data_IF_810232561494
#
_entry.id   IF_810232561494
#
_cell.length_a   1.000
_cell.length_b   1.000
_cell.length_c   1.000
_cell.angle_alpha   90.00
_cell.angle_beta   90.00
_cell.angle_gamma   90.00
#
_symmetry.space_group_name_H-M   'P 1'
#
loop_
_entity.id
_entity.type
_entity.pdbx_description
1 polymer ?
#
# COMPACT_ATOMS: atom_id res chain seq x y z
N UNK A 1 -24.95 14.90 5.85
CA UNK A 1 -24.75 13.64 6.03
C UNK A 1 -24.04 12.70 5.20
N UNK A 2 -23.04 12.46 4.85
CA UNK A 2 -22.37 11.64 3.41
C UNK A 2 -22.86 10.15 3.76
N UNK A 3 -23.15 9.72 2.27
CA UNK A 3 -23.54 7.88 2.72
C UNK A 3 -22.48 7.24 2.46
N UNK A 4 -22.02 6.71 2.52
CA UNK A 4 -21.03 5.29 2.24
C UNK A 4 -22.14 3.96 2.15
N UNK A 5 -22.07 3.83 0.82
CA UNK A 5 -22.92 2.67 0.19
C UNK A 5 -21.64 1.45 0.07
N UNK A 6 -21.73 0.45 0.80
CA UNK A 6 -21.00 -1.00 0.45
C UNK A 6 -21.41 -1.72 -0.57
N UNK A 7 -20.95 -2.59 -1.65
CA UNK A 7 -20.72 -3.52 -2.77
C UNK A 7 -21.71 -2.19 -3.57
N UNK A 8 -21.97 -1.60 -3.87
CA UNK A 8 -22.06 -0.82 -5.39
C UNK A 8 -20.68 0.73 -5.87
N UNK A 9 -20.45 0.41 -7.11
CA UNK A 9 -19.71 1.10 -7.47
C UNK A 9 -19.86 2.64 -7.21
N UNK A 10 -18.36 3.63 -6.79
CA UNK A 10 -18.63 4.87 -6.23
C UNK A 10 -17.92 5.83 -7.66
N UNK A 11 -18.30 6.42 -7.95
CA UNK A 11 -17.95 7.51 -8.97
C UNK A 11 -17.28 8.84 -9.24
N UNK A 12 -16.11 8.85 -9.50
CA UNK A 12 -15.40 10.07 -9.45
C UNK A 12 -16.01 11.34 -9.96
N UNK A 13 -15.34 12.51 -10.38
CA UNK A 13 -15.70 13.80 -10.90
C UNK A 13 -15.73 13.42 -12.48
N UNK A 14 -15.50 12.44 -12.97
CA UNK A 14 -15.48 12.49 -14.56
C UNK A 14 -16.40 11.38 -14.51
N UNK A 15 -16.97 10.51 -13.58
CA UNK A 15 -18.47 9.80 -14.01
C UNK A 15 -17.51 7.93 -13.87
N UNK A 16 -16.49 7.48 -13.77
CA UNK A 16 -15.69 6.75 -13.93
C UNK A 16 -16.27 6.37 -12.65
N UNK A 17 -15.79 4.58 -12.81
CA UNK A 17 -15.48 3.70 -11.21
C UNK A 17 -14.60 4.18 -10.36
N UNK A 18 -14.64 4.34 -9.44
CA UNK A 18 -13.61 5.18 -8.23
C UNK A 18 -12.58 3.69 -7.91
N UNK A 19 -11.54 3.62 -8.48
CA UNK A 19 -10.62 2.69 -9.45
C UNK A 19 -9.20 2.36 -8.41
N UNK A 20 -9.32 1.91 -7.35
CA UNK A 20 -8.38 2.20 -5.64
C UNK A 20 -8.83 0.59 -4.75
N UNK A 21 -8.61 -0.92 -5.37
CA UNK A 21 -8.51 -1.99 -4.93
C UNK A 21 -7.45 -2.14 -3.80
N UNK A 22 -8.32 -2.62 -2.77
CA UNK A 22 -7.02 -2.96 -1.73
C UNK A 22 -6.10 -1.94 -1.09
N UNK A 23 -6.34 -0.91 -1.04
CA UNK A 23 -5.80 0.78 -1.07
C UNK A 23 -6.08 0.93 0.47
N UNK A 24 -5.73 1.90 0.48
CA UNK A 24 -4.97 2.77 2.14
C UNK A 24 -6.00 3.96 2.11
N UNK A 25 -6.24 4.90 3.26
CA UNK A 25 -6.66 6.11 3.40
C UNK A 25 -5.57 6.73 4.43
N UNK A 26 -5.00 7.70 3.94
CA UNK A 26 -4.04 9.26 4.83
C UNK A 26 -4.74 9.65 4.78
N UNK A 27 -4.53 10.35 6.28
CA UNK A 27 -4.94 12.31 6.03
C UNK A 27 -4.47 12.99 5.90
N UNK A 28 -4.29 13.96 5.42
CA UNK A 28 -3.14 14.98 5.37
C UNK A 28 -3.98 16.33 5.12
N UNK A 29 -3.74 17.26 5.26
CA UNK A 29 -4.25 18.87 5.56
C UNK A 29 -5.69 19.47 5.58
N UNK A 30 -6.57 18.83 5.98
CA UNK A 30 -7.93 18.78 5.91
C UNK A 30 -8.15 17.97 4.75
N UNK A 31 -7.63 17.08 4.05
CA UNK A 31 -8.31 15.88 3.18
C UNK A 31 -7.91 14.48 3.44
N UNK A 32 -8.68 13.60 2.74
CA UNK A 32 -8.59 12.17 2.72
C UNK A 32 -7.90 11.70 1.42
N UNK A 33 -6.74 11.14 1.64
CA UNK A 33 -6.04 10.23 0.38
C UNK A 33 -6.34 9.07 -0.10
N UNK A 34 -7.09 8.67 -0.76
CA UNK A 34 -7.13 6.96 -1.07
C UNK A 34 -6.39 6.73 -2.21
N UNK A 35 -5.58 5.82 -1.40
CA UNK A 35 -4.12 5.05 -2.35
C UNK A 35 -5.01 3.24 -2.80
N UNK A 36 -4.88 3.12 -4.37
CA UNK A 36 -4.68 1.87 -4.23
C UNK A 36 -4.50 1.37 -5.59
N UNK A 37 -4.58 0.17 -5.66
CA UNK A 37 -4.70 -0.79 -7.49
C UNK A 37 -5.34 -0.33 -8.16
N UNK A 38 -5.04 0.05 -9.57
CA UNK A 38 -5.47 0.52 -10.25
C UNK A 38 -5.20 -0.78 -11.44
N UNK A 39 -7.16 -1.20 -11.52
CA UNK A 39 -7.04 -2.26 -12.59
C UNK A 39 -7.84 -2.10 -13.50
N UNK A 40 -7.60 -3.29 -14.64
CA UNK A 40 -8.00 -3.48 -16.05
C UNK A 40 -8.91 -4.66 -15.66
N UNK A 41 -10.28 -4.91 -16.38
CA UNK A 41 -10.91 -5.81 -16.25
C UNK A 41 -9.71 -7.00 -17.16
N UNK A 42 -8.62 -7.14 -17.87
CA UNK A 42 -8.34 -7.48 -19.04
C UNK A 42 -6.97 -8.59 -18.55
N UNK A 43 -6.44 -8.20 -17.06
CA UNK A 43 -4.91 -8.79 -17.30
C UNK A 43 -4.95 -8.27 -15.33
N UNK A 44 -4.48 -9.35 -14.63
CA UNK A 44 -3.77 -8.85 -13.15
C UNK A 44 -2.21 -9.06 -13.20
N UNK A 45 -1.72 -7.35 -13.83
CA UNK A 45 -0.88 -6.90 -14.18
C UNK A 45 -0.76 -5.41 -13.60
N UNK A 46 0.31 -5.21 -13.20
CA UNK A 46 0.70 -3.72 -12.62
C UNK A 46 0.38 -2.98 -13.33
N UNK A 47 -0.20 -2.11 -13.43
CA UNK A 47 -0.23 -0.26 -14.37
C UNK A 47 -0.70 0.75 -13.72
N UNK A 48 -0.11 0.41 -12.37
CA UNK A 48 -0.27 1.79 -11.30
C UNK A 48 -1.02 1.70 -10.00
N UNK A 49 -0.52 2.74 -9.41
CA UNK A 49 -1.23 2.84 -8.15
C UNK A 49 -2.07 3.92 -8.34
N UNK A 50 -3.24 4.08 -8.05
CA UNK A 50 -4.29 5.18 -8.30
C UNK A 50 -3.77 6.46 -7.06
N UNK A 51 -4.52 7.53 -7.17
CA UNK A 51 -5.06 8.40 -5.86
C UNK A 51 -5.76 9.01 -5.89
N UNK A 52 -6.72 9.11 -5.33
CA UNK A 52 -8.22 9.96 -5.20
C UNK A 52 -8.08 10.23 -3.79
N UNK A 53 -8.66 12.13 -4.07
CA UNK A 53 -8.52 13.01 -2.59
C UNK A 53 -10.45 12.98 -2.92
N UNK A 54 -10.21 13.44 -1.15
CA UNK A 54 -11.64 13.43 -0.96
C UNK A 54 -11.97 14.77 0.40
N UNK A 55 -12.69 15.56 0.85
CA UNK A 55 -13.22 16.08 1.97
C UNK A 55 -13.60 15.65 2.93
N UNK A 56 -14.59 14.57 2.78
CA UNK A 56 -15.60 13.92 3.41
C UNK A 56 -15.92 12.34 3.28
N UNK A 57 -14.70 11.86 2.78
CA UNK A 57 -14.77 10.55 2.23
C UNK A 57 -15.72 9.68 1.36
N UNK A 58 -16.90 10.19 1.01
CA UNK A 58 -17.57 9.89 -0.20
C UNK A 58 -17.82 10.53 -1.47
N UNK A 59 -17.74 11.66 -1.65
CA UNK A 59 -17.12 12.08 -2.98
C UNK A 59 -15.45 12.12 -3.48
N UNK A 60 -15.08 11.02 -4.12
CA UNK A 60 -13.86 11.30 -4.43
C UNK A 60 -13.10 11.57 -5.94
N UNK A 61 -12.35 12.56 -5.55
CA UNK A 61 -11.75 13.06 -7.02
C UNK A 61 -10.82 12.22 -7.26
N UNK A 62 -10.49 11.89 -8.70
CA UNK A 62 -9.18 11.31 -8.86
C UNK A 62 -8.35 12.32 -9.56
N UNK A 63 -6.93 11.84 -9.12
CA UNK A 63 -5.54 12.90 -9.39
C UNK A 63 -4.55 12.18 -9.95
N UNK A 64 -5.20 11.25 -10.40
CA UNK A 64 -3.52 10.58 -11.38
C UNK A 64 -3.25 8.91 -10.69
N UNK A 65 -2.25 8.35 -11.38
CA UNK A 65 -1.37 7.20 -10.56
C UNK A 65 -0.16 8.09 -9.92
N UNK A 66 -0.53 7.76 -7.67
CA UNK A 66 0.48 7.98 -7.37
C UNK A 66 1.93 7.40 -7.48
N UNK A 67 1.71 6.20 -8.36
CA UNK A 67 2.46 5.36 -8.79
C UNK A 67 2.85 4.58 -10.12
N UNK A 68 3.21 5.05 -11.58
CA UNK A 68 3.14 4.27 -12.28
C UNK A 68 4.00 2.95 -12.84
N UNK A 69 4.04 2.41 -14.14
CA UNK A 69 4.80 1.13 -14.19
C UNK A 69 5.95 1.80 -14.23
N UNK A 70 6.94 1.08 -14.49
CA UNK A 70 8.43 0.95 -14.17
C UNK A 70 8.69 0.62 -15.48
N UNK A 71 9.80 1.00 -16.09
CA UNK A 71 10.55 0.63 -17.55
C UNK A 71 10.96 -0.82 -17.54
N UNK A 72 11.69 -1.17 -16.37
CA UNK A 72 12.08 -3.01 -15.77
C UNK A 72 12.10 -2.64 -14.39
N UNK A 73 12.61 -4.10 -13.79
CA UNK A 73 12.28 -4.58 -12.45
C UNK A 73 11.27 -4.44 -11.74
N UNK A 74 11.29 -4.76 -10.45
CA UNK A 74 10.14 -5.27 -9.55
C UNK A 74 8.50 -4.51 -10.04
N UNK A 75 8.54 -3.66 -10.48
CA UNK A 75 7.21 -3.08 -10.99
C UNK A 75 7.47 -2.70 -12.83
N UNK A 76 8.33 -3.11 -13.05
CA UNK A 76 8.31 -3.34 -14.39
C UNK A 76 7.42 -4.75 -15.67
N UNK A 77 7.96 -4.31 -16.87
CA UNK A 77 6.67 -5.35 -17.65
C UNK A 77 6.18 -6.49 -16.75
N UNK A 78 5.07 -7.40 -16.86
CA UNK A 78 4.79 -8.52 -16.16
C UNK A 78 4.98 -8.77 -15.09
N UNK A 79 4.95 -7.48 -14.53
CA UNK A 79 4.87 -7.32 -12.70
C UNK A 79 3.53 -7.23 -12.57
N UNK A 80 3.28 -7.67 -10.96
CA UNK A 80 2.00 -7.53 -10.26
C UNK A 80 2.77 -6.11 -8.85
N UNK A 81 1.80 -5.47 -8.71
CA UNK A 81 2.04 -4.30 -7.61
C UNK A 81 0.54 -4.32 -6.77
N UNK A 82 0.72 -4.82 -5.49
CA UNK A 82 -0.71 -4.74 -4.79
C UNK A 82 -0.54 -4.29 -3.20
N UNK A 83 -1.62 -3.58 -2.83
CA UNK A 83 -2.20 -3.55 -1.56
C UNK A 83 -1.32 -2.36 -1.01
N UNK A 84 -1.13 -0.91 -1.97
CA UNK A 84 -0.15 -0.16 -1.34
C UNK A 84 -0.68 0.25 0.03
N UNK A 85 0.39 0.56 0.53
CA UNK A 85 0.13 1.72 1.69
C UNK A 85 0.85 2.56 2.01
N UNK A 86 0.63 3.84 2.32
CA UNK A 86 1.10 5.42 2.07
C UNK A 86 1.50 5.66 4.16
N UNK A 87 2.32 6.37 4.01
CA UNK A 87 3.11 6.40 5.69
C UNK A 87 3.48 8.19 5.57
N UNK A 88 3.10 8.77 6.10
CA UNK A 88 3.79 10.04 6.55
C UNK A 88 5.18 9.55 7.30
N UNK A 89 6.15 10.24 6.70
CA UNK A 89 7.56 9.89 7.08
C UNK A 89 8.12 10.98 8.21
N UNK A 90 8.10 10.81 9.56
CA UNK A 90 8.56 11.24 10.73
C UNK A 90 9.85 12.78 10.25
N UNK A 91 10.79 12.25 9.35
CA UNK A 91 11.75 13.68 8.77
C UNK A 91 10.83 14.72 7.79
N UNK A 92 9.39 14.16 7.18
CA UNK A 92 8.94 14.82 6.40
C UNK A 92 8.71 14.02 4.73
N UNK A 93 7.76 14.26 4.16
CA UNK A 93 7.24 13.42 2.59
C UNK A 93 6.58 12.23 2.99
N UNK A 94 6.57 10.95 2.03
CA UNK A 94 6.02 10.54 2.27
C UNK A 94 6.56 8.87 1.75
N UNK A 95 6.39 7.72 2.70
CA UNK A 95 6.87 6.58 2.04
C UNK A 95 5.88 6.01 1.53
N UNK A 96 5.85 4.88 0.70
CA UNK A 96 4.61 4.04 -0.22
C UNK A 96 5.31 2.67 -0.12
N UNK A 97 4.80 1.94 0.73
CA UNK A 97 5.17 0.82 0.75
C UNK A 97 4.13 -0.50 -0.21
N UNK A 98 4.35 -1.47 -1.00
CA UNK A 98 3.61 -2.46 -1.74
C UNK A 98 4.72 -4.06 -2.03
N UNK A 99 3.36 -4.88 -1.67
CA UNK A 99 3.80 -5.84 -2.76
C UNK A 99 3.95 -6.26 -3.99
N UNK A 100 5.25 -6.54 -4.73
CA UNK A 100 5.85 -7.06 -5.88
C UNK A 100 5.86 -8.17 -5.86
N UNK A 101 5.36 -8.68 -7.25
CA UNK A 101 5.82 -9.95 -7.31
C UNK A 101 5.90 -10.40 -9.29
N UNK A 102 6.24 -11.40 -9.44
CA UNK A 102 5.44 -12.15 -11.17
C UNK A 102 4.08 -12.50 -11.28
N UNK A 103 3.79 -12.64 -12.79
CA UNK A 103 2.44 -13.13 -12.62
C UNK A 103 2.52 -14.37 -12.45
N UNK A 104 3.35 -15.32 -11.97
CA UNK A 104 3.19 -16.69 -11.30
C UNK A 104 2.88 -16.37 -10.10
N UNK A 105 3.00 -15.56 -8.98
CA UNK A 105 3.34 -15.34 -7.51
C UNK A 105 4.70 -16.23 -7.37
N UNK A 106 5.34 -15.83 -8.04
CA UNK A 106 7.16 -17.31 -7.55
C UNK A 106 8.12 -15.84 -7.20
N UNK A 107 7.95 -14.72 -7.10
CA UNK A 107 9.11 -14.27 -6.70
C UNK A 107 8.37 -12.39 -6.05
N UNK A 108 8.06 -12.96 -4.61
CA UNK A 108 7.19 -11.55 -4.30
C UNK A 108 8.31 -11.48 -3.32
N UNK A 109 7.97 -9.96 -3.26
CA UNK A 109 9.40 -8.60 -2.69
C UNK A 109 8.23 -7.62 -1.99
N UNK A 110 9.07 -6.94 -1.14
CA UNK A 110 7.92 -6.27 -0.52
C UNK A 110 8.75 -4.62 -1.13
N UNK A 111 7.99 -3.58 -1.99
CA UNK A 111 8.72 -2.91 -2.74
C UNK A 111 8.54 -1.40 -1.65
N UNK A 112 9.63 -0.91 -1.94
CA UNK A 112 9.49 1.03 -1.16
C UNK A 112 9.30 1.98 -2.43
N UNK A 113 8.52 3.10 -2.32
CA UNK A 113 8.23 4.39 -2.97
C UNK A 113 8.48 5.23 -2.06
N UNK A 114 9.00 6.29 -2.36
CA UNK A 114 8.68 7.75 -1.70
C UNK A 114 8.22 8.90 -2.63
N UNK A 115 7.83 9.95 -1.44
CA UNK A 115 7.44 11.42 -2.23
C UNK A 115 7.51 12.43 -1.52
N UNK A 116 8.02 13.34 -1.70
CA UNK A 116 8.23 14.74 -0.69
C UNK A 116 7.03 15.11 -0.43
N UNK A 117 5.55 15.06 -1.20
CA UNK A 117 4.27 15.49 -0.84
C UNK A 117 3.49 14.31 -1.03
N UNK A 118 1.92 14.18 -0.49
CA UNK A 118 1.25 13.51 -0.45
C UNK A 118 0.20 13.23 -2.04
N UNK A 119 0.19 14.24 -2.43
CA UNK A 119 0.18 14.92 -4.03
C UNK A 119 0.93 14.75 -4.95
N UNK A 120 2.28 14.65 -4.89
CA UNK A 120 3.31 14.48 -5.33
C UNK A 120 3.30 12.42 -6.44
N UNK A 121 4.51 12.76 -7.56
CA UNK A 121 4.29 11.57 -7.88
C UNK A 121 5.52 10.38 -6.98
N UNK A 122 5.07 9.45 -6.93
CA UNK A 122 6.04 8.45 -5.97
C UNK A 122 7.11 7.95 -6.91
N UNK A 123 8.78 8.06 -6.43
CA UNK A 123 9.52 7.24 -6.87
C UNK A 123 9.60 5.80 -6.38
N UNK A 124 9.56 5.20 -7.07
CA UNK A 124 10.43 3.80 -6.77
C UNK A 124 11.86 3.28 -6.54
N UNK A 125 11.97 3.11 -5.38
CA UNK A 125 13.51 2.92 -4.86
C UNK A 125 13.72 1.64 -4.87
N UNK A 126 12.79 0.26 -5.06
CA UNK A 126 13.33 -1.09 -4.85
C UNK A 126 12.59 -1.90 -3.67
N UNK A 127 13.44 -2.51 -2.88
CA UNK A 127 12.79 -3.24 -2.29
C UNK A 127 13.61 -2.74 -0.74
N UNK A 128 12.78 -2.26 0.21
CA UNK A 128 13.09 -1.97 1.54
C UNK A 128 14.22 -3.55 2.30
N UNK A 129 15.47 -3.12 2.73
CA UNK A 129 16.05 -4.27 3.02
C UNK A 129 16.09 -4.66 4.58
N UNK A 130 15.90 -5.41 4.95
CA UNK A 130 16.24 -5.91 6.72
C UNK A 130 17.36 -7.29 6.47
N UNK A 131 18.27 -6.80 7.42
CA UNK A 131 19.70 -7.85 7.33
C UNK A 131 20.24 -7.41 5.96
N UNK A 132 20.20 -6.67 5.21
CA UNK A 132 21.22 -6.37 3.88
C UNK A 132 20.32 -7.24 2.93
N UNK A 133 19.00 -7.84 3.18
CA UNK A 133 18.47 -8.62 2.46
C UNK A 133 16.99 -8.10 2.00
N UNK A 134 16.13 -8.25 0.53
CA UNK A 134 14.77 -7.82 0.50
C UNK A 134 13.98 -8.62 1.25
N UNK A 135 12.77 -8.35 1.74
CA UNK A 135 11.96 -9.06 2.14
C UNK A 135 10.83 -10.41 1.25
N UNK A 136 10.85 -11.23 1.02
CA UNK A 136 10.42 -12.06 0.50
C UNK A 136 9.21 -12.45 0.76
N UNK A 137 8.17 -11.46 0.92
CA UNK A 137 6.74 -11.94 1.74
C UNK A 137 5.44 -11.44 0.15
N UNK A 138 4.34 -11.91 0.28
CA UNK A 138 3.20 -11.43 -0.80
C UNK A 138 1.97 -10.51 0.39
N UNK A 139 1.22 -10.47 0.56
CA UNK A 139 0.49 -9.69 1.35
C UNK A 139 0.82 -8.73 2.68
N UNK A 140 1.02 -7.94 2.56
CA UNK A 140 1.51 -6.78 3.78
C UNK A 140 0.23 -5.66 4.06
N UNK A 141 0.71 -5.47 5.12
CA UNK A 141 -0.08 -4.02 5.69
C UNK A 141 0.97 -3.21 6.32
N UNK A 142 0.45 -2.10 6.85
CA UNK A 142 1.45 -1.11 7.79
C UNK A 142 0.65 -0.33 9.49
N UNK A 143 1.46 -0.45 9.98
CA UNK A 143 1.01 0.29 11.50
C UNK A 143 1.86 1.13 11.58
N UNK A 144 1.30 2.26 12.35
CA UNK A 144 2.16 3.35 12.94
C UNK A 144 1.63 3.57 14.45
N UNK A 145 2.43 3.74 15.49
CA UNK A 145 2.00 3.49 16.94
C UNK A 145 2.37 5.00 16.96
N UNK A 146 1.67 5.14 18.39
CA UNK A 146 1.35 6.10 18.90
C UNK A 146 2.56 7.37 18.99
N UNK A 147 3.46 6.28 19.03
CA UNK A 147 5.02 6.78 19.41
C UNK A 147 5.60 7.33 18.42
N UNK A 148 5.01 7.01 17.18
CA UNK A 148 5.26 7.19 15.77
C UNK A 148 6.30 6.12 15.39
N UNK A 149 6.43 5.01 16.24
CA UNK A 149 7.47 3.82 15.43
C UNK A 149 6.21 2.97 14.22
N UNK A 150 6.89 2.53 13.65
CA UNK A 150 6.21 2.17 12.36
C UNK A 150 6.56 0.86 12.05
N UNK A 151 5.47 0.42 11.31
CA UNK A 151 5.76 -1.60 11.44
C UNK A 151 4.93 -1.39 10.13
N UNK A 152 6.33 -2.80 9.38
CA UNK A 152 5.51 -3.79 8.18
C UNK A 152 4.78 -5.26 9.09
N UNK A 153 3.65 -5.15 8.42
CA UNK A 153 3.26 -6.09 8.23
C UNK A 153 3.12 -7.25 7.46
N UNK A 154 3.17 -8.70 7.25
CA UNK A 154 3.40 -9.30 6.29
C UNK A 154 2.61 -10.75 6.66
N UNK A 155 1.55 -11.69 5.76
CA UNK A 155 1.16 -12.82 5.81
C UNK A 155 1.91 -13.71 6.55
N UNK A 156 1.43 -14.40 7.21
CA UNK A 156 1.91 -15.33 8.44
C UNK A 156 2.21 -14.77 9.53
N UNK A 157 1.85 -13.49 9.55
CA UNK A 157 2.19 -12.56 10.83
C UNK A 157 3.16 -12.51 11.35
N UNK A 158 4.07 -11.98 10.55
CA UNK A 158 5.69 -11.22 10.78
C UNK A 158 4.81 -9.88 10.88
N UNK A 159 5.87 -9.05 11.65
CA UNK A 159 5.50 -7.80 12.19
C UNK A 159 7.16 -7.18 12.31
N UNK A 160 7.48 -6.19 11.30
CA UNK A 160 9.00 -6.10 11.46
C UNK A 160 8.84 -4.10 11.82
N UNK A 161 9.72 -3.81 12.55
CA UNK A 161 10.05 -2.58 12.43
C UNK A 161 10.83 -1.81 11.66
N UNK A 162 10.07 -0.79 10.92
CA UNK A 162 10.67 0.21 9.89
C UNK A 162 11.67 1.23 11.20
N UNK A 163 12.64 1.21 10.58
CA UNK A 163 13.32 2.52 10.53
C UNK A 163 12.88 3.74 11.09
N UNK A 164 13.82 4.96 11.84
CA UNK A 164 12.86 6.08 12.31
C UNK A 164 12.28 7.11 10.61
N UNK A 165 13.43 7.20 9.57
CA UNK A 165 12.77 6.86 8.20
C UNK A 165 11.87 6.56 7.59
N UNK A 166 11.37 5.00 8.17
CA UNK A 166 10.28 4.28 7.50
C UNK A 166 11.13 3.89 5.78
N UNK A 167 12.49 3.79 5.44
CA UNK A 167 13.07 3.32 4.88
C UNK A 167 13.80 2.13 4.30
N UNK A 168 13.74 1.63 6.22
CA UNK A 168 14.73 0.58 5.93
C UNK A 168 13.68 -0.46 7.06
N UNK A 169 13.91 -1.56 7.49
CA UNK A 169 14.04 -2.34 8.53
C UNK A 169 15.02 -2.83 8.96
N UNK A 170 14.60 -2.67 10.37
CA UNK A 170 15.82 -2.32 12.26
C UNK A 170 15.54 -3.68 13.10
N UNK A 171 14.03 -4.27 12.55
CA UNK A 171 13.89 -5.59 13.30
C UNK A 171 13.43 -6.45 13.14
N UNK A 172 12.92 -7.74 12.85
CA UNK A 172 11.76 -8.37 13.35
C UNK A 172 11.40 -8.89 14.26
N UNK A 173 10.36 -8.40 14.56
CA UNK A 173 9.49 -8.03 16.43
C UNK A 173 8.41 -9.03 16.87
N UNK A 174 7.74 -9.75 15.66
CA UNK A 174 6.90 -10.50 15.89
C UNK A 174 7.31 -11.48 14.69
N UNK A 175 7.34 -13.18 14.61
CA UNK A 175 8.07 -14.03 13.51
C UNK A 175 6.26 -15.18 13.70
N UNK A 176 5.67 -15.35 12.32
CA UNK A 176 4.85 -16.70 12.59
C UNK A 176 3.21 -16.30 13.79
N UNK A 177 3.24 -15.48 14.17
CA UNK A 177 1.79 -15.80 14.99
C UNK A 177 0.33 -15.62 14.22
N UNK A 178 0.57 -16.20 13.15
CA UNK A 178 -0.86 -16.61 12.26
C UNK A 178 0.06 -17.56 11.01
N UNK A 179 0.73 -18.73 11.50
CA UNK A 179 1.51 -19.54 10.45
C UNK A 179 0.63 -20.19 9.89
N UNK A 180 0.52 -20.51 8.68
CA UNK A 180 0.06 -21.42 7.73
C UNK A 180 -0.82 -22.63 8.56
N UNK A 181 -2.13 -21.94 8.90
CA UNK A 181 -3.25 -23.38 9.24
C UNK A 181 -4.24 -23.10 8.37
N UNK A 182 -4.76 -24.06 8.35
CA UNK A 182 -6.08 -24.24 7.40
C UNK A 182 -7.35 -23.12 7.88
N UNK A 183 -7.02 -22.65 8.95
CA UNK A 183 -8.43 -21.22 9.60
C UNK A 183 -7.82 -20.19 9.46
N UNK A 184 -8.22 -19.02 8.38
CA UNK A 184 -7.82 -17.80 8.49
C UNK A 184 -7.94 -16.76 9.87
N UNK A 185 -6.87 -16.84 10.20
CA UNK A 185 -6.85 -15.71 11.63
C UNK A 185 -6.28 -14.13 10.86
N UNK A 186 -6.75 -13.34 10.54
CA UNK A 186 -5.68 -12.31 10.21
C UNK A 186 -5.93 -11.11 11.58
N UNK A 187 -4.63 -11.36 11.83
CA UNK A 187 -4.73 -10.35 13.29
C UNK A 187 -4.07 -8.75 12.85
N UNK A 188 -5.19 -8.16 13.23
CA UNK A 188 -5.31 -6.72 13.11
C UNK A 188 -4.37 -6.11 14.04
N UNK A 189 -3.72 -5.17 14.40
CA UNK A 189 -3.37 -4.09 14.80
C UNK A 189 -4.47 -2.77 14.09
N UNK A 190 -4.10 -1.85 14.74
CA UNK A 190 -5.20 -0.52 14.23
C UNK A 190 -4.66 -0.37 12.82
N UNK A 191 -4.57 -0.95 11.91
CA UNK A 191 -4.55 -0.84 10.30
C UNK A 191 -6.04 -0.81 10.01
N UNK A 192 -6.09 0.52 9.45
CA UNK A 192 -7.63 1.07 8.44
C UNK A 192 -6.97 -0.02 7.18
N UNK A 193 -7.31 -1.69 7.10
CA UNK A 193 -7.73 -2.27 6.14
C UNK A 193 -9.09 -1.47 5.49
N UNK A 194 -8.86 -0.72 4.34
CA UNK A 194 -10.14 -1.08 3.47
C UNK A 194 -10.74 -2.04 2.71
N UNK A 195 -11.49 -2.81 3.37
CA UNK A 195 -12.22 -3.98 2.84
C UNK A 195 -11.99 -4.15 1.62
N UNK A 196 -11.54 -5.84 1.27
CA UNK A 196 -11.91 -6.23 -0.22
C UNK A 196 -13.02 -7.35 0.19
#
# INVERSE_FOLDING_TARGET
MGVVRNGVPWFDQYHKPVNAKAGCLVQANDHYYLFGEYKTNDENKFIGFSRYVSTDLEHWQYTGLALGPQSSGLLGPNRIGERVKVLAAPAGGYVMLMHTDDLGYTDPHVGLATSPTIDGTFEFQGPPLFNGEPIHMWDLGTFVDDDGTAYLLTHEGNIYQLAPDYRSVVALIVRDIAPREKNRRRCFARAIAIFC
#
